data_IF_882984124112
#
_entry.id   IF_882984124112
#
_cell.length_a   1.000
_cell.length_b   1.000
_cell.length_c   1.000
_cell.angle_alpha   90.00
_cell.angle_beta   90.00
_cell.angle_gamma   90.00
#
_symmetry.space_group_name_H-M   'P 1'
#
loop_
_entity.id
_entity.type
_entity.pdbx_description
1 polymer ?
#
# COMPACT_ATOMS: atom_id res chain seq x y z
N UNK A 1 21.15 7.63 -18.88
CA UNK A 1 20.39 7.97 -18.02
C UNK A 1 20.23 9.01 -17.27
N UNK A 2 19.95 10.30 -17.19
CA UNK A 2 20.16 11.01 -15.93
C UNK A 2 19.98 10.34 -14.65
N UNK A 3 20.39 10.36 -13.77
CA UNK A 3 20.13 10.01 -12.32
C UNK A 3 20.14 11.40 -11.91
N UNK A 4 19.43 12.73 -12.17
CA UNK A 4 19.56 13.94 -11.25
C UNK A 4 19.58 13.70 -9.53
N UNK A 5 20.36 13.92 -9.39
CA UNK A 5 20.58 13.85 -7.35
C UNK A 5 19.18 14.44 -7.51
N UNK A 6 18.02 13.60 -6.56
CA UNK A 6 16.87 14.42 -6.69
C UNK A 6 17.33 14.50 -4.88
N UNK A 7 17.59 16.22 -4.77
CA UNK A 7 18.31 16.75 -4.06
C UNK A 7 16.10 16.78 -3.30
N UNK A 8 16.13 16.99 -1.69
CA UNK A 8 14.52 16.71 -1.14
C UNK A 8 13.47 17.11 -1.92
N UNK A 9 12.87 16.57 -2.53
CA UNK A 9 11.62 17.01 -3.29
C UNK A 9 10.77 16.97 -2.33
N UNK A 10 10.29 18.76 -2.41
CA UNK A 10 9.17 19.27 -1.25
C UNK A 10 8.02 18.79 -1.68
N UNK A 11 7.50 17.55 -1.37
CA UNK A 11 6.21 17.42 -1.53
C UNK A 11 5.31 17.79 -0.66
N UNK A 12 3.97 18.77 -1.31
CA UNK A 12 3.33 19.35 -0.06
C UNK A 12 2.58 17.71 0.69
N UNK A 13 2.47 16.77 -0.05
CA UNK A 13 1.30 15.95 0.96
C UNK A 13 2.01 14.46 0.54
N UNK A 14 2.57 13.99 1.53
CA UNK A 14 3.17 12.53 1.80
C UNK A 14 2.11 11.66 2.10
N UNK A 15 2.14 10.00 1.44
CA UNK A 15 0.71 8.90 1.49
C UNK A 15 1.80 7.61 1.84
N UNK A 16 1.38 7.47 2.77
CA UNK A 16 2.29 6.26 3.00
C UNK A 16 1.41 5.26 2.91
N UNK A 17 1.83 4.26 2.15
CA UNK A 17 0.85 2.69 1.47
C UNK A 17 0.07 3.26 0.54
N UNK A 18 0.62 2.71 -0.70
CA UNK A 18 -0.34 2.39 -2.08
C UNK A 18 -1.40 1.93 -2.06
N UNK A 19 -2.21 1.34 -1.43
CA UNK A 19 -3.31 0.33 -1.13
C UNK A 19 -4.33 1.26 -1.52
N UNK A 20 -5.51 1.03 -1.23
CA UNK A 20 -7.14 1.58 -1.34
C UNK A 20 -7.64 2.69 -0.91
N UNK A 21 -7.07 2.83 0.31
CA UNK A 21 -7.29 4.23 0.78
C UNK A 21 -5.95 5.09 0.88
N UNK A 22 -5.10 4.56 0.40
CA UNK A 22 -4.28 5.74 -0.14
C UNK A 22 -4.03 6.48 -1.33
N UNK A 23 -3.80 5.25 -2.57
CA UNK A 23 -4.56 5.30 -3.72
C UNK A 23 -5.83 6.31 -3.76
N UNK A 24 -6.67 6.39 -3.09
CA UNK A 24 -8.11 7.04 -3.27
C UNK A 24 -7.68 7.90 -2.90
N UNK A 25 -7.02 8.18 -1.70
CA UNK A 25 -6.53 10.08 -1.63
C UNK A 25 -5.73 10.84 -2.28
N UNK A 26 -4.77 9.73 -2.54
CA UNK A 26 -4.02 10.63 -4.03
C UNK A 26 -4.45 11.00 -5.27
N UNK A 27 -5.47 10.00 -5.45
CA UNK A 27 -6.91 10.28 -6.88
C UNK A 27 -7.03 11.54 -6.78
N UNK A 28 -7.98 12.00 -5.40
CA UNK A 28 -8.60 12.95 -4.90
C UNK A 28 -7.66 14.44 -4.74
N UNK A 29 -6.73 13.93 -4.13
CA UNK A 29 -5.39 15.06 -3.83
C UNK A 29 -5.06 15.75 -5.57
N UNK A 30 -4.85 14.64 -6.81
CA UNK A 30 -4.78 15.12 -7.84
C UNK A 30 -5.81 16.22 -8.56
N UNK A 31 -7.16 15.66 -8.18
CA UNK A 31 -8.18 16.71 -8.87
C UNK A 31 -8.45 17.74 -8.51
N UNK A 32 -7.75 18.20 -7.19
CA UNK A 32 -7.34 19.11 -6.64
C UNK A 32 -6.35 19.89 -6.80
N UNK A 33 -5.23 19.49 -7.82
CA UNK A 33 -4.26 20.45 -8.45
C UNK A 33 -3.26 20.47 -6.46
N UNK A 34 -3.38 19.44 -5.79
CA UNK A 34 -2.89 19.22 -4.90
C UNK A 34 -1.40 18.41 -5.01
N UNK A 35 -0.06 18.70 -5.25
CA UNK A 35 1.17 17.76 -5.36
C UNK A 35 0.87 16.72 -4.01
N UNK A 36 1.47 15.92 -4.36
CA UNK A 36 1.01 14.40 -3.71
C UNK A 36 2.03 13.20 -3.98
N UNK A 37 2.95 13.21 -2.69
CA UNK A 37 3.93 11.99 -3.31
C UNK A 37 2.80 10.60 -2.73
N UNK A 38 2.66 9.68 -3.54
CA UNK A 38 2.56 8.29 -2.21
C UNK A 38 3.85 7.46 -2.35
N UNK A 39 4.19 6.58 -1.30
CA UNK A 39 4.94 5.83 -1.21
C UNK A 39 4.70 4.25 -0.65
N UNK A 40 5.18 3.00 -1.34
CA UNK A 40 4.66 1.75 -1.41
C UNK A 40 6.23 1.05 -0.78
N UNK A 41 6.34 0.01 0.16
CA UNK A 41 7.26 -0.44 0.65
C UNK A 41 7.62 -2.02 -0.15
N UNK A 42 6.15 -2.21 -0.60
CA UNK A 42 6.68 -3.40 -1.96
C UNK A 42 6.76 -2.97 -3.17
N UNK A 43 7.66 -3.99 -3.92
CA UNK A 43 8.27 -3.57 -4.85
C UNK A 43 6.99 -3.00 -6.08
N UNK A 44 5.87 -3.27 -5.78
CA UNK A 44 5.03 -2.94 -6.71
C UNK A 44 3.59 -2.74 -6.38
N UNK A 45 2.99 -1.66 -7.10
CA UNK A 45 1.29 -1.05 -6.58
C UNK A 45 0.49 -2.78 -6.50
N UNK A 46 0.03 -3.11 -5.54
CA UNK A 46 -0.91 -3.65 -5.40
C UNK A 46 -0.77 -5.18 -5.31
N UNK A 47 0.86 -5.36 -4.78
CA UNK A 47 1.64 -6.68 -4.22
C UNK A 47 0.94 -6.78 -2.62
N UNK A 48 0.62 -6.05 -1.86
CA UNK A 48 -0.45 -6.24 -0.53
C UNK A 48 -1.58 -7.21 -1.30
N UNK A 49 -2.34 -7.47 -2.25
CA UNK A 49 -3.33 -8.01 -2.71
C UNK A 49 -2.36 -9.55 -3.51
N UNK A 50 -1.57 -9.29 -4.17
CA UNK A 50 -0.96 -10.71 -4.74
C UNK A 50 0.08 -11.26 -3.69
N UNK A 51 0.37 -11.04 -2.72
CA UNK A 51 1.03 -11.36 -1.69
C UNK A 51 0.36 -12.50 -1.16
N UNK A 52 -1.15 -12.17 -0.70
CA UNK A 52 -2.01 -12.92 0.17
C UNK A 52 -2.37 -14.50 -0.46
N UNK A 53 -3.02 -15.05 0.04
CA UNK A 53 -3.06 -16.82 -0.36
C UNK A 53 -3.51 -16.53 -1.07
N UNK A 54 -3.84 -17.82 -2.33
CA UNK A 54 -3.79 -18.48 -3.47
C UNK A 54 -5.20 -18.01 -4.11
N UNK A 55 -5.95 -18.35 -3.57
CA UNK A 55 -7.62 -18.75 -3.76
C UNK A 55 -8.64 -17.48 -2.91
N UNK A 56 -7.55 -16.67 -2.57
CA UNK A 56 -8.13 -15.20 -2.17
C UNK A 56 -9.33 -14.27 -3.11
N UNK A 57 -10.65 -14.62 -2.43
CA UNK A 57 -11.60 -13.16 -3.47
C UNK A 57 -12.27 -12.48 -2.87
N UNK A 58 -12.72 -11.88 -3.08
CA UNK A 58 -12.89 -10.65 -2.61
C UNK A 58 -14.55 -11.25 -2.09
N UNK A 59 -15.08 -10.98 -0.47
CA UNK A 59 -16.47 -11.38 -0.16
C UNK A 59 -17.51 -9.70 -0.60
N UNK A 60 -16.85 -9.13 -0.79
CA UNK A 60 -18.08 -8.10 -1.03
C UNK A 60 -17.94 -7.95 -2.52
N UNK A 61 -19.30 -7.56 -3.46
CA UNK A 61 -19.79 -7.24 -4.79
C UNK A 61 -18.73 -6.08 -5.04
N UNK A 62 -18.02 -6.41 -6.65
CA UNK A 62 -17.25 -5.52 -7.26
C UNK A 62 -17.85 -4.23 -7.20
N UNK A 63 -18.82 -3.89 -7.46
CA UNK A 63 -19.75 -2.18 -7.04
C UNK A 63 -19.55 -1.83 -6.39
N UNK A 64 -19.06 -2.30 -4.73
CA UNK A 64 -18.85 -1.41 -3.87
C UNK A 64 -17.15 -1.81 -3.55
N UNK A 65 -16.55 -1.82 -4.52
CA UNK A 65 -14.92 -1.95 -3.93
C UNK A 65 -14.05 -1.03 -5.07
N UNK A 66 -14.77 -0.52 -5.90
CA UNK A 66 -14.08 0.20 -6.81
C UNK A 66 -13.12 1.41 -6.31
N UNK A 67 -12.23 2.17 -6.38
CA UNK A 67 -12.06 3.75 -6.20
C UNK A 67 -12.26 4.68 -6.87
N UNK A 68 -12.64 5.82 -6.24
CA UNK A 68 -12.99 6.90 -6.63
C UNK A 68 -12.93 7.06 -8.32
N UNK A 69 -13.62 7.85 -9.35
CA UNK A 69 -13.54 8.01 -10.33
C UNK A 69 -13.52 6.99 -11.11
N UNK A 70 -12.79 5.95 -11.22
CA UNK A 70 -12.93 4.79 -11.84
C UNK A 70 -13.42 3.59 -11.53
N UNK A 71 -14.23 3.26 -12.16
CA UNK A 71 -14.89 1.83 -11.83
C UNK A 71 -14.13 0.15 -12.05
N UNK A 72 -14.97 -0.59 -11.86
CA UNK A 72 -14.05 -1.86 -12.57
C UNK A 72 -14.96 -2.41 -13.75
N UNK A 73 -14.50 -2.61 -14.54
CA UNK A 73 -15.51 -3.45 -16.02
C UNK A 73 -16.17 -3.83 -15.32
N UNK A 74 -17.43 -3.71 -15.78
CA UNK A 74 -18.95 -4.57 -15.66
C UNK A 74 -18.55 -6.21 -16.16
N UNK A 75 -17.87 -6.09 -17.38
CA UNK A 75 -17.71 -7.50 -17.73
C UNK A 75 -16.53 -8.20 -16.69
N UNK A 76 -16.45 -7.97 -15.57
CA UNK A 76 -15.78 -8.71 -14.32
C UNK A 76 -16.76 -9.38 -13.54
N UNK A 77 -15.99 -10.21 -12.72
CA UNK A 77 -16.96 -11.43 -11.84
C UNK A 77 -17.30 -10.36 -10.62
N UNK A 78 -18.61 -10.87 -10.42
CA UNK A 78 -18.84 -9.94 -9.14
C UNK A 78 -17.87 -9.72 -7.70
N UNK A 79 -17.62 -11.21 -7.76
CA UNK A 79 -16.59 -11.25 -6.31
C UNK A 79 -15.41 -11.34 -7.16
N UNK A 80 -14.24 -10.42 -7.08
CA UNK A 80 -13.25 -10.54 -7.31
C UNK A 80 -11.77 -11.07 -6.98
N UNK A 81 -11.27 -11.69 -8.10
CA UNK A 81 -9.78 -12.38 -7.71
C UNK A 81 -9.12 -11.24 -7.01
N UNK A 82 -8.11 -11.51 -6.10
CA UNK A 82 -7.23 -10.97 -5.52
C UNK A 82 -6.03 -10.38 -6.35
N UNK A 83 -5.82 -10.94 -7.61
CA UNK A 83 -4.73 -10.59 -8.76
C UNK A 83 -5.41 -9.77 -9.78
N UNK A 84 -6.77 -9.99 -10.41
CA UNK A 84 -7.34 -8.87 -10.84
C UNK A 84 -7.49 -7.21 -10.04
N UNK A 85 -7.79 -7.74 -8.48
CA UNK A 85 -7.58 -6.30 -7.84
C UNK A 85 -6.37 -5.36 -8.00
N UNK A 86 -5.41 -6.28 -7.69
CA UNK A 86 -3.71 -6.16 -8.15
C UNK A 86 -3.67 -5.49 -9.26
N UNK A 87 -4.08 -5.85 -10.31
CA UNK A 87 -3.76 -5.49 -11.04
C UNK A 87 -4.66 -4.28 -11.83
N UNK A 88 -5.78 -4.07 -11.34
CA UNK A 88 -6.39 -3.16 -10.94
C UNK A 88 -5.89 -1.91 -10.35
N UNK A 89 -5.51 -2.19 -9.22
CA UNK A 89 -4.75 -1.11 -9.01
C UNK A 89 -3.30 -0.19 -9.32
N UNK A 90 -2.92 -1.31 -10.00
CA UNK A 90 -1.47 -0.18 -10.96
C UNK A 90 -2.36 0.29 -12.29
N UNK A 91 -3.24 -0.24 -13.09
CA UNK A 91 -3.63 0.82 -13.83
C UNK A 91 -4.32 1.62 -13.31
N UNK A 92 -5.12 1.88 -12.09
CA UNK A 92 -5.74 3.14 -12.02
C UNK A 92 -4.39 4.44 -11.95
N UNK A 93 -3.02 3.68 -10.92
CA UNK A 93 -2.25 4.32 -10.78
C UNK A 93 -1.78 4.88 -12.10
N UNK A 94 -1.56 4.56 -13.38
CA UNK A 94 -1.55 5.03 -14.46
C UNK A 94 -2.47 5.87 -15.22
N UNK A 95 -3.63 5.73 -15.12
CA UNK A 95 -4.55 5.95 -15.50
C UNK A 95 -4.87 7.51 -14.82
N UNK A 96 -4.75 7.73 -13.80
CA UNK A 96 -5.08 8.85 -12.90
C UNK A 96 -3.22 9.43 -12.83
N UNK A 97 -2.24 9.11 -13.25
CA UNK A 97 -0.99 9.61 -13.46
C UNK A 97 -0.47 9.86 -12.06
N UNK A 98 -0.81 8.86 -11.26
CA UNK A 98 -0.50 8.85 -9.50
C UNK A 98 0.96 8.83 -9.59
N UNK A 99 1.52 9.73 -8.63
CA UNK A 99 3.03 10.23 -8.41
C UNK A 99 2.97 8.89 -7.32
N UNK A 100 3.55 7.42 -7.74
CA UNK A 100 4.13 6.39 -6.17
C UNK A 100 5.48 6.10 -7.28
N UNK A 101 6.28 5.75 -5.50
CA UNK A 101 6.95 5.48 -5.13
C UNK A 101 6.90 4.02 -4.56
N UNK A 102 7.78 3.05 -5.54
CA UNK A 102 7.66 1.57 -4.73
C UNK A 102 9.32 1.42 -3.90
N UNK A 103 9.28 0.16 -3.80
CA UNK A 103 10.08 -0.27 -3.39
C UNK A 103 10.70 0.88 -1.87
N UNK A 104 9.70 1.90 -0.82
CA UNK A 104 10.07 2.67 -0.25
C UNK A 104 9.10 2.67 1.20
N UNK A 105 10.46 2.25 1.50
CA UNK A 105 9.55 2.59 3.24
C UNK A 105 9.92 3.60 3.75
N UNK A 106 8.15 3.86 4.36
CA UNK A 106 8.70 4.88 5.46
C UNK A 106 9.26 4.41 6.77
N UNK A 107 10.13 5.42 7.33
CA UNK A 107 10.72 4.83 8.53
C UNK A 107 10.25 5.77 9.94
N UNK A 108 10.12 7.07 10.04
CA UNK A 108 9.70 7.67 10.74
C UNK A 108 9.53 9.45 10.10
N UNK A 109 8.95 9.83 10.81
CA UNK A 109 9.14 11.73 10.68
C UNK A 109 9.03 12.21 12.12
N UNK A 110 9.08 13.63 11.95
CA UNK A 110 8.80 14.51 13.46
C UNK A 110 8.57 15.48 12.70
N UNK A 111 7.61 16.51 13.40
CA UNK A 111 7.23 17.86 12.78
C UNK A 111 8.01 18.62 13.40
N UNK A 112 8.58 19.79 12.71
CA UNK A 112 9.28 21.09 12.93
C UNK A 112 8.39 22.31 12.86
N UNK A 113 7.60 22.55 14.16
CA UNK A 113 7.19 23.70 14.47
C UNK A 113 7.48 24.93 14.23
N UNK A 114 8.58 25.17 13.12
CA UNK A 114 9.50 26.63 13.28
C UNK A 114 9.22 26.72 11.55
N UNK A 115 9.15 25.63 10.92
CA UNK A 115 9.06 25.69 9.64
C UNK A 115 7.96 25.17 8.90
N UNK A 116 6.83 24.67 10.03
CA UNK A 116 5.70 24.22 9.67
C UNK A 116 5.45 22.81 8.86
N UNK A 117 6.49 22.10 8.91
CA UNK A 117 6.84 21.00 8.00
C UNK A 117 7.47 19.83 9.11
N UNK A 118 7.09 18.40 8.21
CA UNK A 118 7.70 17.62 8.83
C UNK A 118 8.64 16.70 8.11
N UNK A 119 9.85 16.56 9.15
CA UNK A 119 10.58 16.00 8.13
C UNK A 119 10.71 14.18 8.30
N UNK A 120 10.35 13.87 7.31
CA UNK A 120 10.38 12.44 6.81
C UNK A 120 11.33 11.59 6.71
N UNK A 121 11.43 10.44 6.95
CA UNK A 121 13.06 9.77 6.58
C UNK A 121 12.18 8.45 6.46
N UNK A 122 12.80 8.39 4.93
CA UNK A 122 12.16 6.93 4.12
C UNK A 122 13.83 6.23 3.63
N UNK A 123 13.21 4.93 3.65
CA UNK A 123 14.67 4.25 2.35
C UNK A 123 13.83 3.68 0.78
N UNK A 124 14.74 4.41 -0.24
CA UNK A 124 13.65 3.86 -1.43
C UNK A 124 15.47 2.80 -1.85
N UNK A 125 14.59 1.77 -2.69
CA UNK A 125 15.76 1.11 -3.04
C UNK A 125 17.13 0.57 -2.40
N UNK A 126 17.01 0.78 -0.77
CA UNK A 126 18.32 0.90 -0.36
C UNK A 126 18.78 1.90 0.46
N UNK A 127 18.59 2.86 -0.55
CA UNK A 127 18.84 4.23 -0.09
C UNK A 127 18.37 5.47 0.73
N UNK A 128 18.72 5.67 1.78
CA UNK A 128 18.01 6.84 2.46
C UNK A 128 17.61 8.37 1.79
N UNK A 129 16.22 8.42 1.87
CA UNK A 129 15.81 9.41 1.33
C UNK A 129 14.96 10.73 2.33
N UNK A 130 15.18 12.02 2.19
CA UNK A 130 14.72 12.84 3.39
C UNK A 130 13.59 13.72 2.72
N UNK A 131 12.97 13.41 2.84
CA UNK A 131 11.54 15.08 2.44
C UNK A 131 10.64 16.17 3.29
N UNK A 132 10.41 16.73 2.92
CA UNK A 132 9.79 17.70 3.66
C UNK A 132 8.58 18.20 3.35
N UNK A 133 6.99 17.15 3.71
CA UNK A 133 6.04 17.67 3.23
C UNK A 133 5.41 18.34 4.58
N UNK A 134 4.55 19.01 4.16
CA UNK A 134 3.53 19.94 4.78
C UNK A 134 2.45 19.06 5.52
N UNK A 135 2.30 17.63 5.01
CA UNK A 135 0.96 16.83 5.72
C UNK A 135 1.60 15.14 5.54
N UNK A 136 1.49 14.39 6.45
CA UNK A 136 1.65 12.93 6.11
C UNK A 136 0.15 12.40 6.56
N UNK A 137 -0.04 11.54 5.34
CA UNK A 137 -1.30 10.22 5.58
C UNK A 137 -0.94 9.26 5.92
N UNK A 138 -1.09 8.36 6.96
CA UNK A 138 -1.14 7.05 7.19
C UNK A 138 -2.14 6.31 6.40
N UNK A 139 -1.95 5.40 5.39
CA UNK A 139 -2.42 4.70 4.83
C UNK A 139 -2.56 3.26 4.80
N UNK A 140 -1.54 2.87 5.56
CA UNK A 140 -0.99 1.72 5.80
C UNK A 140 -2.17 0.14 5.96
N UNK A 141 -2.86 0.99 6.41
CA UNK A 141 -3.90 -0.63 6.47
C UNK A 141 -4.38 -1.70 7.62
N UNK A 142 -4.88 -1.94 7.79
CA UNK A 142 -5.02 -2.37 9.62
C UNK A 142 -4.80 -3.58 9.61
N UNK A 143 -3.94 -4.50 8.20
CA UNK A 143 -3.55 -6.19 8.63
C UNK A 143 -1.96 -5.58 7.85
N UNK A 144 -1.52 -4.64 7.96
CA UNK A 144 -0.36 -4.24 7.33
C UNK A 144 1.16 -5.51 8.25
N UNK A 145 0.95 -5.10 9.38
CA UNK A 145 2.34 -6.00 9.99
C UNK A 145 1.02 -7.35 11.08
N UNK A 146 1.59 -8.78 10.70
CA UNK A 146 0.89 -9.58 11.33
C UNK A 146 1.63 -9.50 12.90
N UNK A 147 0.28 -9.74 13.74
CA UNK A 147 0.49 -9.87 15.31
C UNK A 147 0.85 -11.34 15.40
N UNK A 148 1.76 -11.63 16.06
CA UNK A 148 2.79 -12.83 16.49
C UNK A 148 2.53 -13.04 17.99
N UNK A 149 2.15 -12.02 18.34
CA UNK A 149 1.93 -12.50 20.30
C UNK A 149 1.39 -13.71 20.74
N UNK A 150 2.14 -13.70 21.89
CA UNK A 150 2.41 -15.28 21.95
C UNK A 150 1.10 -15.87 22.51
N UNK A 151 0.71 -16.93 22.20
CA UNK A 151 -0.92 -17.58 22.44
C UNK A 151 -0.78 -18.07 23.70
N UNK A 152 -1.32 -18.67 24.63
CA UNK A 152 -1.09 -19.16 26.08
C UNK A 152 -1.50 -20.40 25.88
N UNK A 153 -0.77 -21.73 25.80
CA UNK A 153 -1.34 -22.98 25.44
C UNK A 153 -0.65 -23.58 24.45
N UNK A 154 -0.38 -22.81 23.23
CA UNK A 154 -0.18 -22.93 22.38
C UNK A 154 1.01 -23.97 21.96
N UNK A 155 1.76 -23.94 22.48
CA UNK A 155 3.17 -24.84 22.56
C UNK A 155 2.50 -26.37 23.00
N UNK A 156 1.11 -26.81 23.69
CA UNK A 156 0.76 -27.73 24.31
C UNK A 156 -0.08 -28.47 22.91
N UNK A 157 -0.12 -27.71 21.85
CA UNK A 157 -0.93 -28.50 20.97
C UNK A 157 0.05 -29.04 20.14
N UNK A 158 -0.24 -30.29 19.92
CA UNK A 158 0.40 -31.24 19.08
C UNK A 158 0.10 -31.41 17.25
N UNK A 159 -1.10 -30.58 16.55
CA UNK A 159 -1.28 -30.22 15.49
C UNK A 159 -0.01 -29.18 14.91
N UNK A 160 -0.20 -29.51 13.36
CA UNK A 160 0.46 -27.80 12.72
C UNK A 160 -0.44 -26.34 13.57
N UNK A 161 0.62 -26.02 13.66
CA UNK A 161 0.75 -24.02 13.99
C UNK A 161 0.85 -23.27 12.83
N UNK A 162 0.36 -22.61 12.27
CA UNK A 162 0.77 -21.69 11.32
C UNK A 162 -0.32 -20.24 11.78
N UNK A 163 0.19 -19.13 11.15
CA UNK A 163 0.14 -17.86 11.54
C UNK A 163 -1.02 -17.79 10.18
N UNK A 164 -2.15 -16.96 10.08
CA UNK A 164 -3.15 -16.64 8.71
C UNK A 164 -2.00 -15.70 7.86
N UNK A 165 -1.18 -15.39 8.11
CA UNK A 165 -0.28 -14.58 7.26
C UNK A 165 0.67 -15.46 6.28
N UNK A 166 1.05 -17.01 7.17
CA UNK A 166 1.89 -17.52 6.11
C UNK A 166 1.19 -18.79 5.54
N UNK A 167 -0.33 -18.53 5.32
CA UNK A 167 -1.00 -19.53 4.71
C UNK A 167 -1.20 -19.10 3.65
N UNK A 168 -0.56 -19.53 2.18
CA UNK A 168 -0.65 -19.65 0.95
C UNK A 168 -1.60 -20.42 -0.04
N UNK A 169 -1.93 -21.77 0.34
CA UNK A 169 -2.32 -22.49 -0.05
C UNK A 169 -2.68 -23.74 0.59
N UNK A 170 -4.03 -24.63 -0.15
CA UNK A 170 -4.39 -26.39 0.74
C UNK A 170 -3.58 -26.69 0.20
N UNK A 171 -2.50 -27.17 -0.76
CA UNK A 171 -1.87 -28.14 -1.65
C UNK A 171 -0.93 -28.78 -0.85
N UNK A 172 -0.33 -27.83 0.63
CA UNK A 172 0.42 -28.99 1.41
C UNK A 172 -0.10 -29.96 2.26
N UNK A 173 -1.94 -29.61 2.33
CA UNK A 173 -2.85 -30.71 3.37
C UNK A 173 -3.88 -31.29 2.46
N UNK A 174 -3.76 -31.62 1.29
CA UNK A 174 -4.45 -32.88 0.39
C UNK A 174 -3.96 -33.80 0.33
#
# INVERSE_FOLDING_TARGET
GLIETLTAVDTTVLVIGAGQAGLSIAARLRQMDIDCLVVERNGRVGDNWRKRYQALVLHNQRTVNHLPYIQFPEVWPEYLPKDMVAGWFEYYVQALELNVWCSTEFVTASFDEKSGHWRAHLVCEGEERHLKPRHIIMATGVSAIPDRSPVEGLQDFKGVVMHSADYHSATPWV
#
